data_IF_655431122863
#
_entry.id   IF_655431122863
#
_cell.length_a   1.000
_cell.length_b   1.000
_cell.length_c   1.000
_cell.angle_alpha   90.00
_cell.angle_beta   90.00
_cell.angle_gamma   90.00
#
_symmetry.space_group_name_H-M   'P 1'
#
loop_
_entity.id
_entity.type
_entity.pdbx_description
1 polymer ?
#
# COMPACT_ATOMS: atom_id res chain seq x y z
N UNK A 1 19.95 -2.13 16.15
CA UNK A 1 19.28 -0.84 15.22
C UNK A 1 19.97 -0.28 14.59
N UNK A 2 21.30 0.47 14.99
CA UNK A 2 22.05 0.67 14.20
C UNK A 2 22.56 0.32 12.64
N UNK A 3 23.03 -0.48 13.05
CA UNK A 3 24.10 -1.49 11.62
C UNK A 3 22.80 -1.26 10.86
N UNK A 4 21.17 -2.15 10.95
CA UNK A 4 20.24 -2.31 9.89
C UNK A 4 19.99 -0.65 9.20
N UNK A 5 20.02 0.58 10.14
CA UNK A 5 20.30 1.72 9.58
C UNK A 5 20.67 2.31 8.58
N UNK A 6 21.84 2.13 8.84
CA UNK A 6 23.18 2.38 8.69
C UNK A 6 23.15 1.66 6.71
N UNK A 7 23.00 0.07 7.44
CA UNK A 7 22.53 -0.28 5.79
C UNK A 7 21.13 0.35 4.60
N UNK A 8 20.37 0.32 5.62
CA UNK A 8 19.10 1.12 4.97
C UNK A 8 19.43 2.33 4.45
N UNK A 9 20.29 3.30 4.93
CA UNK A 9 20.30 4.15 4.38
C UNK A 9 21.31 4.09 2.74
N UNK A 10 22.11 3.51 2.95
CA UNK A 10 23.28 3.20 2.41
C UNK A 10 22.51 2.30 1.08
N UNK A 11 21.77 0.96 1.09
CA UNK A 11 20.87 0.34 0.03
C UNK A 11 20.37 1.16 -0.93
N UNK A 12 19.57 2.27 -0.07
CA UNK A 12 18.26 3.27 -0.74
C UNK A 12 19.02 4.07 -1.28
N UNK A 13 20.25 4.78 -0.89
CA UNK A 13 20.96 5.91 -1.67
C UNK A 13 21.62 5.29 -3.03
N UNK A 14 22.14 4.37 -3.19
CA UNK A 14 22.57 3.91 -4.19
C UNK A 14 21.27 3.03 -4.85
N UNK A 15 20.38 2.61 -4.46
CA UNK A 15 19.27 1.97 -5.04
C UNK A 15 18.78 3.49 -5.79
N UNK A 16 18.34 4.49 -5.73
CA UNK A 16 18.45 5.56 -5.76
C UNK A 16 18.79 6.26 -7.19
N UNK A 17 20.77 5.92 -7.00
CA UNK A 17 21.12 6.23 -7.88
C UNK A 17 21.67 5.74 -9.04
N UNK A 18 21.18 4.05 -9.22
CA UNK A 18 21.18 2.86 -9.57
C UNK A 18 19.97 3.40 -10.60
N UNK A 19 18.53 3.36 -9.93
CA UNK A 19 17.46 3.04 -10.25
C UNK A 19 16.68 4.60 -10.92
N UNK A 20 17.20 5.61 -10.96
CA UNK A 20 16.79 7.04 -11.39
C UNK A 20 16.64 6.76 -12.33
N UNK A 21 16.71 6.78 -13.95
CA UNK A 21 16.52 6.37 -15.35
C UNK A 21 15.45 5.94 -15.31
N UNK A 22 15.16 4.77 -14.63
CA UNK A 22 13.75 3.53 -14.31
C UNK A 22 12.71 4.66 -13.53
N UNK A 23 12.87 5.43 -12.73
CA UNK A 23 12.05 6.40 -11.77
C UNK A 23 11.25 7.19 -13.15
N UNK A 24 12.53 8.01 -13.53
CA UNK A 24 11.95 9.01 -14.56
C UNK A 24 10.84 8.47 -15.67
N UNK A 25 11.63 7.31 -16.61
CA UNK A 25 11.33 7.09 -17.46
C UNK A 25 9.36 6.14 -16.87
N UNK A 26 9.47 5.58 -15.86
CA UNK A 26 7.68 4.86 -14.76
C UNK A 26 7.34 6.64 -14.92
N UNK A 27 8.12 7.89 -14.47
CA UNK A 27 7.02 9.05 -14.28
C UNK A 27 6.33 9.89 -15.34
N UNK A 28 7.31 9.54 -16.32
CA UNK A 28 6.91 10.00 -18.20
C UNK A 28 5.34 8.95 -18.06
N UNK A 29 5.48 8.11 -18.33
CA UNK A 29 4.26 7.13 -18.53
C UNK A 29 3.75 6.95 -18.30
N UNK A 30 3.65 7.66 -16.83
CA UNK A 30 2.15 7.66 -15.82
C UNK A 30 1.70 8.95 -16.97
N UNK A 31 2.37 9.69 -17.19
CA UNK A 31 1.99 11.43 -17.31
C UNK A 31 1.26 10.94 -18.39
N UNK A 32 2.48 10.57 -19.37
CA UNK A 32 1.82 10.38 -20.89
C UNK A 32 0.28 9.58 -21.47
N UNK A 33 -0.10 8.11 -20.54
CA UNK A 33 -0.35 7.25 -20.38
C UNK A 33 -2.04 7.14 -19.33
N UNK A 34 -1.87 8.55 -18.56
CA UNK A 34 -2.34 8.26 -17.50
C UNK A 34 -2.67 10.14 -17.55
N UNK A 35 -3.14 11.06 -18.28
CA UNK A 35 -3.29 12.12 -17.90
C UNK A 35 -4.29 12.72 -16.92
N UNK A 36 -4.66 13.99 -16.30
CA UNK A 36 -5.23 14.33 -16.07
C UNK A 36 -4.99 14.33 -14.18
N UNK A 37 -3.79 13.73 -13.73
CA UNK A 37 -3.02 14.04 -12.92
C UNK A 37 -1.45 14.07 -12.30
N UNK A 38 -1.27 13.83 -11.19
CA UNK A 38 0.34 13.62 -10.92
C UNK A 38 1.17 12.39 -11.41
N UNK A 39 2.28 12.33 -11.28
CA UNK A 39 2.94 10.86 -11.64
C UNK A 39 3.01 9.96 -10.46
N UNK A 40 2.96 11.15 -9.06
CA UNK A 40 3.40 10.18 -8.02
C UNK A 40 1.48 10.42 -7.20
N UNK A 41 1.58 9.42 -6.02
CA UNK A 41 0.48 9.18 -5.16
C UNK A 41 1.22 9.21 -4.42
N UNK A 42 0.51 10.37 -3.25
CA UNK A 42 0.68 10.25 -1.60
C UNK A 42 -0.12 10.26 -0.90
N UNK A 43 0.42 9.00 0.20
CA UNK A 43 -0.99 8.59 0.84
C UNK A 43 -0.11 8.65 2.57
N UNK A 44 -1.27 9.37 3.36
CA UNK A 44 -0.85 9.22 5.32
C UNK A 44 -1.05 7.69 5.09
N UNK A 45 0.59 7.33 5.57
CA UNK A 45 0.48 5.94 6.61
C UNK A 45 0.55 5.75 8.13
N UNK A 46 0.75 4.63 8.50
CA UNK A 46 0.83 4.60 10.02
C UNK A 46 2.10 4.42 9.77
N UNK A 47 3.39 4.98 10.60
CA UNK A 47 4.63 4.52 11.24
C UNK A 47 5.24 4.01 12.43
N UNK A 48 6.44 4.32 12.69
CA UNK A 48 7.23 3.57 13.91
C UNK A 48 6.38 4.56 14.86
N UNK A 49 5.99 3.97 15.96
CA UNK A 49 5.88 4.61 17.06
C UNK A 49 4.19 5.10 16.72
N UNK A 50 3.42 4.65 15.89
CA UNK A 50 1.94 5.33 15.56
C UNK A 50 2.14 6.40 14.53
N UNK A 51 3.42 6.90 14.54
CA UNK A 51 3.12 8.10 13.85
C UNK A 51 2.78 8.22 12.30
N UNK A 52 1.91 9.62 11.86
CA UNK A 52 1.72 9.32 10.46
C UNK A 52 2.73 9.99 9.65
N UNK A 53 3.45 9.22 8.44
CA UNK A 53 3.94 9.67 7.03
C UNK A 53 3.36 9.74 6.17
N UNK A 54 4.10 10.56 5.10
CA UNK A 54 3.71 10.27 3.85
C UNK A 54 4.53 9.43 2.63
N UNK A 55 3.90 8.37 2.51
CA UNK A 55 4.23 7.15 1.60
C UNK A 55 4.11 7.57 0.15
N UNK A 56 5.06 7.68 -0.66
CA UNK A 56 5.08 7.69 -2.30
C UNK A 56 5.33 6.73 -3.28
N UNK A 57 4.29 6.71 -4.00
CA UNK A 57 4.47 5.55 -4.75
C UNK A 57 3.94 6.23 -6.11
N UNK A 58 4.15 5.07 -7.29
CA UNK A 58 3.56 6.09 -8.60
C UNK A 58 1.95 5.36 -8.87
N UNK A 59 1.51 6.78 -9.46
CA UNK A 59 -0.02 6.61 -9.16
C UNK A 59 -0.02 5.11 -10.37
N UNK A 60 -1.42 4.35 -10.13
CA UNK A 60 -1.83 3.49 -10.95
C UNK A 60 -3.18 3.17 -11.19
N UNK A 61 -4.04 4.34 -10.76
CA UNK A 61 -5.23 4.34 -10.57
C UNK A 61 -5.93 5.72 -11.12
N UNK A 62 -6.74 5.81 -11.92
CA UNK A 62 -7.70 6.98 -12.21
C UNK A 62 -7.46 8.12 -10.86
N UNK A 63 -7.54 9.52 -11.21
CA UNK A 63 -7.53 10.68 -10.08
C UNK A 63 -9.45 10.18 -9.91
N UNK A 64 -9.53 10.41 -8.89
CA UNK A 64 -11.23 10.77 -8.53
C UNK A 64 -11.38 12.25 -8.63
N UNK A 65 -12.70 12.40 -9.31
CA UNK A 65 -13.21 14.11 -9.41
C UNK A 65 -13.02 15.14 -8.36
N UNK A 66 -12.11 16.25 -8.59
CA UNK A 66 -12.26 16.87 -7.33
C UNK A 66 -13.49 17.48 -6.42
N UNK A 67 -13.29 16.95 -5.42
CA UNK A 67 -13.94 17.22 -4.21
C UNK A 67 -14.24 18.45 -4.23
N UNK A 68 -15.72 19.11 -4.00
CA UNK A 68 -15.91 20.31 -3.34
C UNK A 68 -15.43 20.61 -1.92
N UNK A 69 -14.48 21.51 -1.74
CA UNK A 69 -13.92 21.42 -0.40
C UNK A 69 -15.37 21.87 0.81
N UNK A 70 -16.29 21.36 0.57
CA UNK A 70 -17.10 21.04 1.97
C UNK A 70 -17.42 19.58 2.19
N UNK A 71 -16.83 18.73 1.56
CA UNK A 71 -17.42 17.49 2.13
C UNK A 71 -16.30 17.16 3.21
N UNK A 72 -16.95 16.87 4.52
CA UNK A 72 -15.94 16.54 5.68
C UNK A 72 -15.22 15.30 5.44
N UNK A 73 -13.83 15.17 6.03
CA UNK A 73 -13.13 14.37 6.06
C UNK A 73 -13.40 12.88 6.18
N UNK A 74 -14.31 12.29 5.69
CA UNK A 74 -14.96 10.70 6.26
C UNK A 74 -15.00 10.24 4.57
N UNK A 75 -13.88 9.49 4.15
CA UNK A 75 -13.19 8.91 3.38
C UNK A 75 -14.15 7.92 2.66
N UNK A 76 -15.03 7.50 3.36
CA UNK A 76 -16.21 6.62 3.06
C UNK A 76 -17.26 6.64 2.33
N UNK A 77 -17.66 8.29 2.11
CA UNK A 77 -19.04 8.39 1.63
C UNK A 77 -18.80 8.44 0.39
N UNK A 78 -17.57 7.92 -0.55
CA UNK A 78 -17.86 7.68 -2.45
C UNK A 78 -17.44 6.56 -2.68
N UNK A 79 -17.85 5.19 -1.74
CA UNK A 79 -17.53 4.23 -2.03
C UNK A 79 -15.93 3.70 -2.45
N UNK A 80 -14.86 4.49 -2.10
CA UNK A 80 -13.81 4.23 -3.12
C UNK A 80 -12.61 3.40 -1.20
N UNK A 81 -12.97 2.32 -1.38
CA UNK A 81 -12.19 1.82 -0.47
C UNK A 81 -10.76 1.71 -0.54
N UNK A 82 -10.02 1.70 0.74
CA UNK A 82 -8.74 1.39 0.98
C UNK A 82 -8.27 0.13 0.68
N UNK A 83 -8.96 -0.85 0.08
CA UNK A 83 -8.61 -2.29 0.23
C UNK A 83 -9.36 -2.04 -1.47
N UNK A 84 -8.43 -2.35 -2.20
CA UNK A 84 -7.88 -2.49 -3.72
C UNK A 84 -8.28 -4.09 -3.91
N UNK A 85 -8.99 -4.54 -5.02
CA UNK A 85 -9.15 -6.12 -5.79
C UNK A 85 -8.56 -5.57 -7.30
N UNK A 86 -7.90 -6.94 -7.69
CA UNK A 86 -7.53 -7.61 -8.89
C UNK A 86 -8.79 -7.42 -9.67
N UNK A 87 -8.63 -6.49 -10.67
CA UNK A 87 -9.88 -6.62 -11.79
C UNK A 87 -10.54 -4.81 -11.53
N UNK A 88 -10.69 -4.32 -10.01
CA UNK A 88 -10.50 -2.65 -9.80
C UNK A 88 -10.57 -1.96 -10.71
N UNK A 89 -11.78 -1.66 -11.54
CA UNK A 89 -12.35 -0.32 -12.31
C UNK A 89 -11.10 1.05 -12.60
N UNK A 90 -10.83 1.31 -11.60
CA UNK A 90 -9.95 2.26 -10.90
C UNK A 90 -8.78 2.33 -11.08
N UNK A 91 -7.78 1.09 -11.45
CA UNK A 91 -6.69 0.64 -11.72
C UNK A 91 -6.28 0.20 -13.47
N UNK A 92 -5.63 1.42 -13.74
CA UNK A 92 -5.53 1.96 -15.30
C UNK A 92 -4.63 0.59 -16.10
N UNK A 93 -4.31 0.70 -16.90
CA UNK A 93 -3.93 -0.84 -17.55
C UNK A 93 -2.17 -0.83 -17.32
N UNK A 94 -1.72 0.28 -17.42
CA UNK A 94 -0.58 0.78 -16.88
C UNK A 94 -0.07 0.47 -15.68
N UNK A 95 -1.26 0.75 -14.96
CA UNK A 95 -1.13 0.50 -13.02
C UNK A 95 -1.05 -0.83 -12.99
N UNK A 96 -2.03 -1.64 -13.80
CA UNK A 96 -2.02 -2.84 -13.46
C UNK A 96 -0.46 -3.55 -13.69
N UNK A 97 -0.42 -3.43 -15.04
CA UNK A 97 1.32 -3.67 -15.07
C UNK A 97 2.73 -2.85 -13.73
N UNK A 98 2.55 -1.71 -13.49
CA UNK A 98 3.45 -1.29 -12.60
C UNK A 98 3.05 -1.70 -10.88
N UNK A 99 1.71 -2.29 -10.81
CA UNK A 99 1.70 -3.28 -9.77
C UNK A 99 1.92 -4.48 -9.44
N UNK A 100 2.11 -4.97 -10.91
CA UNK A 100 2.54 -6.54 -11.15
C UNK A 100 3.52 -6.82 -11.14
N UNK A 101 4.57 -5.97 -11.33
CA UNK A 101 6.13 -5.60 -11.11
C UNK A 101 6.65 -5.01 -10.01
N UNK A 102 5.85 -4.29 -8.98
CA UNK A 102 6.33 -3.89 -8.26
C UNK A 102 6.60 -2.32 -8.35
N UNK A 103 6.42 -2.00 -9.70
CA UNK A 103 7.27 -0.63 -10.24
C UNK A 103 6.74 0.63 -9.28
N UNK A 104 5.05 0.72 -9.32
CA UNK A 104 4.71 1.36 -8.32
C UNK A 104 5.39 2.05 -7.11
N UNK A 105 6.14 0.59 -6.39
CA UNK A 105 6.47 1.09 -5.22
C UNK A 105 8.13 1.39 -4.91
N UNK A 106 8.59 1.67 -6.05
CA UNK A 106 10.21 2.24 -5.91
C UNK A 106 10.55 3.14 -5.56
N UNK A 107 9.26 4.49 -5.49
CA UNK A 107 9.48 5.62 -4.76
C UNK A 107 9.94 5.51 -3.26
N UNK A 108 9.26 4.48 -2.70
CA UNK A 108 9.68 4.23 -1.17
C UNK A 108 10.99 4.13 -0.92
N UNK A 109 12.35 3.89 -1.92
CA UNK A 109 13.28 3.99 -1.22
C UNK A 109 13.61 5.43 -0.84
N UNK A 110 13.14 6.57 -1.73
CA UNK A 110 13.06 7.95 -0.91
C UNK A 110 12.87 7.66 0.64
N UNK A 111 11.16 6.86 0.90
CA UNK A 111 10.74 7.02 2.51
C UNK A 111 12.01 6.04 3.75
N UNK A 112 12.15 4.98 3.01
CA UNK A 112 13.41 4.29 3.26
C UNK A 112 14.82 5.66 3.47
N UNK A 113 15.21 6.29 2.95
CA UNK A 113 16.39 7.47 2.77
C UNK A 113 16.45 8.25 3.98
N UNK A 114 15.22 8.85 4.34
CA UNK A 114 14.71 10.14 4.50
C UNK A 114 14.37 9.41 6.62
N UNK A 115 14.40 8.00 6.53
CA UNK A 115 13.92 7.32 7.50
C UNK A 115 12.39 7.17 8.05
N UNK A 116 11.35 6.86 7.08
CA UNK A 116 9.76 6.83 7.60
C UNK A 116 10.07 5.57 7.48
N UNK A 117 10.64 4.77 6.55
CA UNK A 117 10.45 3.19 6.11
C UNK A 117 12.17 2.37 6.15
N UNK A 118 12.04 1.17 6.42
CA UNK A 118 12.81 0.57 6.03
C UNK A 118 12.56 -0.17 5.13
N UNK A 119 13.92 -1.16 4.94
CA UNK A 119 13.82 -2.40 3.62
C UNK A 119 13.09 -3.35 4.33
N UNK A 120 13.40 -3.94 5.03
CA UNK A 120 12.20 -5.09 6.16
C UNK A 120 11.56 -4.63 7.19
N UNK A 121 10.18 -4.68 6.99
CA UNK A 121 9.38 -4.45 8.34
C UNK A 121 8.15 -4.43 7.77
N UNK A 122 7.22 -3.87 8.89
CA UNK A 122 5.75 -4.49 8.66
C UNK A 122 5.62 -3.43 7.68
N UNK A 123 3.93 -4.05 7.09
CA UNK A 123 3.76 -3.17 6.02
C UNK A 123 3.14 -1.80 6.63
N UNK A 124 3.06 -0.48 5.64
CA UNK A 124 2.77 0.64 6.41
C UNK A 124 1.22 0.84 6.11
N UNK A 125 0.41 0.52 7.32
CA UNK A 125 -1.21 0.46 6.78
C UNK A 125 -1.53 1.77 6.87
N UNK A 126 -2.79 2.08 5.93
CA UNK A 126 -3.80 3.16 6.39
C UNK A 126 -4.22 3.80 7.72
N UNK A 127 -4.41 4.93 8.27
CA UNK A 127 -5.04 5.26 9.26
C UNK A 127 -6.46 4.76 9.44
N UNK A 128 -6.73 4.13 10.49
CA UNK A 128 -8.25 3.17 10.93
C UNK A 128 -7.72 1.69 11.38
N UNK A 129 -6.36 1.53 11.00
CA UNK A 129 -5.89 -0.43 11.09
C UNK A 129 -4.87 -0.43 11.94
N UNK A 130 -3.60 0.14 11.69
CA UNK A 130 -2.26 -0.12 12.56
C UNK A 130 -2.22 0.65 13.83
N UNK A 131 -2.97 1.74 13.65
CA UNK A 131 -3.36 3.15 15.11
C UNK A 131 -4.30 2.38 16.03
N UNK A 132 -5.21 1.38 15.34
CA UNK A 132 -6.06 0.89 16.54
C UNK A 132 -5.70 -0.35 16.96
N UNK A 133 -4.84 -1.07 16.82
CA UNK A 133 -4.21 -2.03 17.57
C UNK A 133 -4.22 -1.80 18.67
N UNK A 134 -4.16 -2.62 19.94
CA UNK A 134 -4.22 -2.50 21.43
C UNK A 134 -3.33 -4.15 21.50
N UNK A 135 -2.77 -4.25 23.07
CA UNK A 135 -1.93 -5.00 23.54
C UNK A 135 -0.59 -5.56 22.59
N UNK A 136 -0.73 -6.73 22.65
CA UNK A 136 0.49 -7.23 21.87
C UNK A 136 0.82 -7.14 20.60
N UNK A 137 -0.43 -6.93 19.82
CA UNK A 137 -0.44 -6.65 18.00
C UNK A 137 0.21 -5.34 18.46
N UNK A 138 0.17 -4.14 19.23
CA UNK A 138 0.56 -2.72 18.98
C UNK A 138 2.31 -3.09 18.52
N UNK A 139 2.89 -4.04 19.25
CA UNK A 139 4.69 -4.40 18.66
C UNK A 139 4.89 -4.11 17.39
N UNK A 140 3.84 -4.23 16.52
CA UNK A 140 3.96 -4.02 15.29
C UNK A 140 4.48 -2.86 14.87
N UNK A 141 4.29 -1.62 15.90
CA UNK A 141 4.62 -0.19 15.46
C UNK A 141 5.74 -0.07 16.23
N UNK A 142 6.49 -1.04 16.81
CA UNK A 142 8.04 -1.05 17.52
C UNK A 142 8.97 -0.43 16.69
N UNK A 143 8.50 -0.93 15.52
CA UNK A 143 9.59 -1.49 13.92
C UNK A 143 9.36 0.48 12.97
N UNK A 144 9.96 0.19 12.11
CA UNK A 144 9.85 0.90 10.86
C UNK A 144 8.83 0.01 10.25
N UNK A 145 8.25 0.71 9.64
CA UNK A 145 7.63 -0.30 8.45
C UNK A 145 8.49 -0.33 7.65
N UNK A 146 8.43 -1.41 6.27
CA UNK A 146 9.17 -2.12 5.39
C UNK A 146 8.55 -1.80 3.92
N UNK A 147 9.19 -1.70 3.19
CA UNK A 147 8.92 -2.52 1.49
C UNK A 147 8.80 -3.81 1.63
N UNK A 148 9.26 -4.66 2.33
CA UNK A 148 8.75 -5.86 2.42
C UNK A 148 9.03 -6.76 3.53
N UNK A 149 8.42 -7.26 3.88
CA UNK A 149 8.14 -8.33 5.07
C UNK A 149 7.42 -9.40 5.16
N UNK A 150 7.90 -10.15 6.12
CA UNK A 150 6.97 -12.00 5.90
C UNK A 150 5.69 -11.95 5.91
N UNK A 151 5.03 -10.79 6.05
CA UNK A 151 3.63 -10.75 5.70
C UNK A 151 3.36 -9.88 4.31
N UNK A 152 4.26 -9.50 4.64
CA UNK A 152 3.94 -8.63 2.39
C UNK A 152 4.43 -9.73 1.64
N UNK A 153 5.39 -10.87 1.70
CA UNK A 153 6.14 -11.94 0.92
C UNK A 153 5.00 -12.88 1.67
N UNK A 154 4.16 -13.62 2.34
CA UNK A 154 2.82 -14.21 2.18
C UNK A 154 1.84 -13.58 1.47
N UNK A 155 1.76 -12.30 1.43
CA UNK A 155 0.64 -11.63 0.93
C UNK A 155 0.84 -11.22 -0.67
N UNK A 156 1.98 -11.81 -1.38
CA UNK A 156 1.99 -10.94 -2.35
C UNK A 156 1.33 -11.22 -3.70
N UNK A 157 0.52 -11.99 -3.71
CA UNK A 157 -0.63 -11.96 -4.55
C UNK A 157 -2.35 -11.88 -3.89
N UNK A 158 -2.17 -10.87 -2.76
CA UNK A 158 -3.84 -10.46 -2.14
C UNK A 158 -4.63 -10.19 -2.71
N UNK A 159 -4.39 -8.90 -3.69
CA UNK A 159 -5.18 -8.30 -4.93
C UNK A 159 -5.79 -10.09 -5.68
N UNK A 160 -4.99 -10.84 -5.50
CA UNK A 160 -5.63 -12.33 -6.18
C UNK A 160 -6.27 -13.09 -5.66
N UNK A 161 -5.85 -13.08 -4.48
CA UNK A 161 -6.59 -13.77 -3.37
C UNK A 161 -7.95 -13.28 -2.80
N UNK A 162 -8.06 -12.16 -3.19
CA UNK A 162 -9.17 -10.91 -2.72
C UNK A 162 -10.60 -11.21 -3.83
N UNK A 163 -9.78 -11.36 -5.02
CA UNK A 163 -10.32 -11.65 -5.76
C UNK A 163 -11.57 -12.79 -6.51
N UNK A 164 -10.35 -13.75 -6.06
CA UNK A 164 -10.73 -15.41 -6.21
C UNK A 164 -11.86 -15.61 -5.03
N UNK A 165 -11.58 -14.39 -3.58
CA UNK A 165 -12.31 -15.27 -2.88
C UNK A 165 -13.69 -14.59 -2.96
N UNK A 166 -13.90 -13.15 -3.56
CA UNK A 166 -15.22 -12.58 -4.12
C UNK A 166 -15.59 -13.78 -4.83
N UNK A 167 -15.14 -13.86 -6.12
CA UNK A 167 -15.73 -14.80 -6.96
C UNK A 167 -16.29 -16.06 -6.79
N UNK A 168 -16.00 -16.80 -5.50
CA UNK A 168 -16.69 -17.98 -5.29
C UNK A 168 -17.55 -17.99 -4.00
N UNK A 169 -17.35 -16.73 -3.47
CA UNK A 169 -18.68 -15.97 -3.07
C UNK A 169 -19.77 -15.38 -3.45
N UNK A 170 -19.69 -14.74 -4.68
CA UNK A 170 -20.57 -14.83 -5.57
C UNK A 170 -21.54 -15.59 -6.29
N UNK A 171 -20.24 -16.55 -6.72
CA UNK A 171 -20.93 -17.85 -7.06
C UNK A 171 -21.70 -18.44 -6.41
N UNK A 172 -21.59 -18.37 -4.86
CA UNK A 172 -22.32 -19.40 -4.15
C UNK A 172 -23.40 -18.50 -3.82
N UNK A 173 -24.22 -17.34 -4.37
CA UNK A 173 -25.61 -16.70 -4.27
C UNK A 173 -25.14 -15.66 -2.98
N UNK A 174 -23.80 -14.78 -2.89
CA UNK A 174 -24.01 -13.72 -1.81
C UNK A 174 -24.49 -12.65 -2.68
N UNK A 175 -25.15 -11.94 -1.98
CA UNK A 175 -26.07 -10.68 -3.02
C UNK A 175 -25.26 -9.30 -2.46
N UNK A 176 -24.07 -9.45 -2.10
CA UNK A 176 -23.29 -8.63 -1.36
C UNK A 176 -22.38 -7.43 -2.49
N UNK A 177 -22.46 -6.49 -2.77
CA UNK A 177 -21.70 -5.78 -3.68
C UNK A 177 -19.98 -6.68 -3.24
N UNK A 178 -19.08 -6.85 -4.18
CA UNK A 178 -17.51 -7.09 -4.52
C UNK A 178 -16.65 -6.82 -3.19
N UNK A 179 -17.12 -5.16 -3.27
CA UNK A 179 -16.10 -4.58 -2.46
C UNK A 179 -16.57 -4.91 -1.01
N UNK A 180 -17.74 -4.95 -0.50
CA UNK A 180 -17.98 -5.34 0.62
C UNK A 180 -17.30 -6.69 1.54
N UNK A 181 -17.33 -7.87 0.67
CA UNK A 181 -17.09 -9.39 0.50
C UNK A 181 -15.42 -9.07 0.61
N UNK A 182 -14.83 -8.24 -0.54
CA UNK A 182 -13.68 -8.35 -0.60
C UNK A 182 -13.21 -7.04 1.23
N UNK A 183 -13.76 -6.29 1.47
CA UNK A 183 -13.48 -5.72 3.01
C UNK A 183 -13.56 -6.82 4.10
N UNK A 184 -14.56 -7.86 4.04
CA UNK A 184 -15.06 -8.16 5.15
C UNK A 184 -13.56 -9.21 5.48
N UNK A 185 -13.41 -10.10 3.91
CA UNK A 185 -12.17 -11.08 3.58
C UNK A 185 -10.94 -10.39 4.62
N UNK A 186 -10.30 -9.28 3.75
CA UNK A 186 -9.57 -8.39 4.25
C UNK A 186 -9.51 -8.21 5.93
N UNK A 187 -10.35 -8.17 6.80
CA UNK A 187 -10.72 -7.27 7.95
C UNK A 187 -10.91 -8.76 8.95
N UNK A 188 -11.28 -9.69 8.45
CA UNK A 188 -11.54 -10.89 9.71
C UNK A 188 -10.63 -12.31 8.91
N UNK A 189 -9.81 -12.30 7.76
CA UNK A 189 -8.73 -13.24 7.61
C UNK A 189 -7.23 -13.09 7.55
N UNK A 190 -7.16 -11.66 6.38
CA UNK A 190 -6.20 -11.19 6.15
C UNK A 190 -4.95 -10.57 6.75
N UNK A 191 -5.90 -9.29 7.26
CA UNK A 191 -5.48 -8.28 8.32
C UNK A 191 -4.68 -8.95 9.87
N UNK A 192 -5.53 -9.88 10.15
CA UNK A 192 -5.20 -10.55 11.51
C UNK A 192 -3.62 -11.30 10.98
N UNK A 193 -4.07 -12.24 10.48
CA UNK A 193 -2.91 -13.01 9.91
C UNK A 193 -1.70 -11.91 9.45
N UNK A 194 -1.66 -11.10 8.90
CA UNK A 194 -0.77 -10.03 8.76
C UNK A 194 0.21 -9.67 9.74
N UNK A 195 -0.77 -8.67 10.61
CA UNK A 195 -0.98 -8.56 12.40
C UNK A 195 0.48 -9.75 13.43
N UNK A 196 -0.29 -10.66 13.00
CA UNK A 196 0.58 -11.80 13.87
C UNK A 196 1.84 -12.47 13.15
N UNK A 197 1.79 -11.92 11.83
CA UNK A 197 3.52 -12.51 10.89
C UNK A 197 4.29 -11.05 11.28
N UNK A 198 3.82 -10.42 11.39
CA UNK A 198 4.63 -8.66 11.68
C UNK A 198 4.82 -9.27 13.22
N UNK A 199 4.64 -9.04 14.36
CA UNK A 199 4.43 -9.28 15.75
C UNK A 199 5.91 -10.17 16.28
N UNK A 200 5.62 -11.53 15.14
CA UNK A 200 6.91 -12.67 14.87
C UNK A 200 7.99 -11.89 14.23
N UNK A 201 7.94 -10.81 13.33
CA UNK A 201 9.52 -10.36 12.89
C UNK A 201 9.93 -9.36 14.12
#
# INVERSE_FOLDING_TARGET
>A
MILKRLFDILASFFGLLILWPVLVIVAILVKVKMPGGPAFFCQKRVGKDGKLFTCHKFRTMVVAPARNDNDDDNDNKNGWSSVSVSGDSRITPLGAKLRHYKLDELPELWDVLIGNMSFVGPRPDVPGYADKLEGDDRDVLKLRPGITGPATLKYRLEDEMIAEYVSQKQAAGDPRPAQDIAVEYNDTVIYPDKVRLNCYY
#
